data_IF_168990621202
#
_entry.id   IF_168990621202
#
_cell.length_a   1.000
_cell.length_b   1.000
_cell.length_c   1.000
_cell.angle_alpha   90.00
_cell.angle_beta   90.00
_cell.angle_gamma   90.00
#
_symmetry.space_group_name_H-M   'P 1'
#
loop_
_entity.id
_entity.type
_entity.pdbx_description
1 polymer ?
#
# COMPACT_ATOMS: atom_id res chain seq x y z
N UNK A 1 -15.43 14.79 -24.73
CA UNK A 1 -14.21 14.33 -24.29
C UNK A 1 -13.22 13.09 -24.75
N UNK A 2 -12.14 13.72 -25.21
CA UNK A 2 -11.37 12.49 -25.67
C UNK A 2 -10.62 11.89 -24.55
N UNK A 3 -9.96 10.83 -25.28
CA UNK A 3 -10.06 9.60 -24.69
C UNK A 3 -8.52 9.92 -23.64
N UNK A 4 -7.44 10.79 -24.24
CA UNK A 4 -6.38 11.35 -23.12
C UNK A 4 -6.42 11.81 -22.38
N UNK A 5 -7.62 12.52 -21.89
CA UNK A 5 -8.26 13.50 -21.06
C UNK A 5 -8.80 12.06 -20.01
N UNK A 6 -9.51 11.43 -20.19
CA UNK A 6 -9.74 9.93 -19.06
C UNK A 6 -8.82 9.17 -18.91
N UNK A 7 -7.52 9.25 -18.89
CA UNK A 7 -6.53 8.54 -18.53
C UNK A 7 -5.80 9.37 -17.59
N UNK A 8 -5.58 11.08 -17.41
CA UNK A 8 -4.75 11.55 -17.12
C UNK A 8 -4.74 11.21 -15.10
N UNK A 9 -5.89 11.48 -14.62
CA UNK A 9 -6.07 11.37 -13.37
C UNK A 9 -5.28 9.84 -12.58
N UNK A 10 -5.68 8.97 -13.14
CA UNK A 10 -4.97 7.58 -12.88
C UNK A 10 -3.23 7.87 -12.71
N UNK A 11 -2.84 8.52 -14.04
CA UNK A 11 -1.38 9.18 -14.04
C UNK A 11 -1.16 9.88 -12.71
N UNK A 12 -1.40 11.14 -12.71
CA UNK A 12 -1.40 12.15 -12.02
C UNK A 12 -1.44 11.68 -10.19
N UNK A 13 -2.60 10.59 -10.16
CA UNK A 13 -2.67 9.97 -8.67
C UNK A 13 -1.62 9.04 -8.56
N UNK A 14 -0.76 7.74 -9.77
CA UNK A 14 0.27 7.86 -9.44
C UNK A 14 1.57 8.44 -9.04
N UNK A 15 2.05 9.18 -9.48
CA UNK A 15 2.77 9.99 -9.45
C UNK A 15 2.74 10.81 -8.15
N UNK A 16 1.57 11.25 -7.44
CA UNK A 16 1.63 11.97 -6.91
C UNK A 16 1.75 10.90 -4.99
N UNK A 17 0.84 9.92 -5.02
CA UNK A 17 1.20 8.29 -4.38
C UNK A 17 2.91 8.24 -4.40
N UNK A 18 3.38 8.45 -5.63
CA UNK A 18 4.70 7.45 -5.92
C UNK A 18 5.70 8.57 -4.92
N UNK A 19 5.36 9.96 -5.71
CA UNK A 19 6.10 11.44 -4.22
C UNK A 19 5.82 11.16 -2.71
N UNK A 20 4.28 10.87 -2.52
CA UNK A 20 4.22 10.55 -1.31
C UNK A 20 5.22 9.70 -0.48
N UNK A 21 5.06 8.12 -1.20
CA UNK A 21 6.02 7.14 -0.38
C UNK A 21 7.43 7.39 -0.69
N UNK A 22 8.10 7.93 -1.63
CA UNK A 22 9.26 8.31 -2.33
C UNK A 22 9.91 9.59 -0.77
N UNK A 23 8.94 10.85 -0.64
CA UNK A 23 9.55 11.39 0.48
C UNK A 23 8.98 11.01 1.81
N UNK A 24 8.07 10.02 2.08
CA UNK A 24 8.40 9.24 3.59
C UNK A 24 9.24 8.48 3.71
N UNK A 25 9.99 7.77 2.87
CA UNK A 25 10.88 6.96 3.06
C UNK A 25 12.12 7.63 2.77
N UNK A 26 12.37 8.76 2.26
CA UNK A 26 13.72 9.94 1.91
C UNK A 26 14.95 9.41 2.99
N UNK A 27 14.59 9.61 4.10
CA UNK A 27 15.29 10.08 5.22
C UNK A 27 15.67 8.71 5.77
N UNK A 28 14.82 7.47 5.89
CA UNK A 28 14.71 6.08 6.40
C UNK A 28 15.48 5.22 5.58
N UNK A 29 15.56 5.48 4.03
CA UNK A 29 15.97 4.50 3.25
C UNK A 29 16.36 4.84 2.29
N UNK A 30 15.79 5.47 1.87
CA UNK A 30 16.81 6.24 0.04
C UNK A 30 18.03 7.37 0.29
N UNK A 31 18.14 7.83 1.43
CA UNK A 31 18.80 9.34 1.43
C UNK A 31 19.71 8.97 3.03
N UNK A 32 19.22 7.70 3.57
CA UNK A 32 20.06 7.00 4.72
C UNK A 32 21.36 7.49 5.18
N UNK A 33 22.47 7.31 4.02
CA UNK A 33 23.89 7.43 4.85
C UNK A 33 24.03 8.98 4.70
N UNK A 34 22.53 9.63 4.99
CA UNK A 34 23.03 11.36 5.71
C UNK A 34 22.45 11.32 6.30
N UNK A 35 21.65 10.80 7.32
CA UNK A 35 21.22 10.75 8.66
C UNK A 35 21.58 9.30 9.27
N UNK A 36 21.82 9.64 10.77
CA UNK A 36 22.56 8.45 11.61
C UNK A 36 21.03 7.43 11.67
N UNK A 37 20.81 6.65 10.89
CA UNK A 37 19.55 5.93 11.07
C UNK A 37 20.15 4.57 11.12
N UNK A 38 19.63 3.34 12.03
CA UNK A 38 20.06 1.89 12.16
C UNK A 38 20.03 1.37 10.93
N UNK A 39 21.75 0.46 11.19
CA UNK A 39 21.15 -0.61 9.64
C UNK A 39 20.48 -1.17 9.70
N UNK A 40 19.82 -1.44 7.99
CA UNK A 40 18.71 -2.75 7.72
C UNK A 40 19.34 -3.67 7.47
N UNK A 41 18.64 -4.76 7.63
CA UNK A 41 19.06 -6.20 7.27
C UNK A 41 18.86 -6.37 5.56
N UNK A 42 19.58 -7.27 5.20
CA UNK A 42 19.41 -7.49 3.96
C UNK A 42 18.01 -7.68 3.50
N UNK A 43 16.74 -8.62 4.22
CA UNK A 43 15.64 -8.64 3.91
C UNK A 43 14.93 -7.73 3.96
N UNK A 44 15.18 -6.65 4.49
CA UNK A 44 14.52 -4.97 4.41
C UNK A 44 15.06 -4.53 3.07
N UNK A 45 16.00 -4.77 2.97
CA UNK A 45 16.65 -4.19 1.51
C UNK A 45 16.16 -4.79 0.59
N UNK A 46 15.72 -6.00 0.21
CA UNK A 46 15.17 -6.76 -0.69
C UNK A 46 13.71 -6.60 -0.64
N UNK A 47 12.81 -6.01 0.49
CA UNK A 47 11.72 -5.58 0.54
C UNK A 47 11.88 -4.22 -0.10
N UNK A 48 12.49 -3.49 0.47
CA UNK A 48 12.77 -1.84 -0.19
C UNK A 48 12.61 -1.90 -1.49
N UNK A 49 14.04 -2.80 -2.18
CA UNK A 49 13.79 -2.55 -3.72
C UNK A 49 12.50 -3.18 -4.37
N UNK A 50 12.15 -4.29 -3.98
CA UNK A 50 10.67 -4.76 -4.42
C UNK A 50 9.85 -4.08 -4.66
N UNK A 51 9.57 -3.21 -3.36
CA UNK A 51 8.21 -2.27 -2.80
C UNK A 51 8.57 -1.08 -3.97
N UNK A 52 9.86 -0.51 -4.21
CA UNK A 52 10.14 0.46 -5.50
C UNK A 52 10.32 0.37 -6.31
N UNK A 53 10.91 -0.73 -6.82
CA UNK A 53 10.10 -1.64 -8.29
C UNK A 53 8.85 -1.47 -8.58
N UNK A 54 7.84 -1.97 -7.42
CA UNK A 54 6.22 -1.88 -7.94
C UNK A 54 6.20 -0.57 -8.09
N UNK A 55 6.18 0.19 -6.84
CA UNK A 55 5.70 1.74 -6.84
C UNK A 55 6.14 2.25 -8.51
N UNK A 56 7.18 2.50 -9.02
CA UNK A 56 7.76 2.56 -10.34
C UNK A 56 7.16 2.29 -11.00
N UNK A 57 6.99 0.65 -11.30
CA UNK A 57 5.97 0.26 -12.42
C UNK A 57 4.31 0.65 -12.36
N UNK A 58 4.35 0.69 -11.30
CA UNK A 58 2.68 1.23 -11.15
C UNK A 58 3.15 2.86 -12.34
N UNK A 59 3.99 4.05 -11.63
CA UNK A 59 3.26 5.10 -12.48
C UNK A 59 3.98 4.34 -14.15
N UNK A 60 4.82 3.71 -14.77
CA UNK A 60 4.67 3.71 -15.83
C UNK A 60 3.99 3.32 -16.53
N UNK A 61 3.10 2.28 -15.53
CA UNK A 61 2.04 1.50 -16.25
C UNK A 61 0.95 2.42 -16.46
N UNK A 62 0.81 3.52 -15.54
CA UNK A 62 -0.67 4.43 -15.78
C UNK A 62 -0.25 5.60 -16.59
N UNK A 63 1.46 5.92 -17.00
CA UNK A 63 1.94 6.86 -18.04
C UNK A 63 1.49 6.25 -19.38
N UNK A 64 1.80 4.53 -19.32
CA UNK A 64 1.55 4.25 -21.04
C UNK A 64 0.16 4.19 -21.05
N UNK A 65 -0.53 3.53 -20.50
CA UNK A 65 -2.43 4.01 -20.23
C UNK A 65 -2.65 5.16 -21.07
N UNK A 66 -1.71 6.38 -20.23
CA UNK A 66 -2.17 7.83 -20.41
C UNK A 66 -2.02 8.09 -21.58
N UNK A 67 -0.74 7.79 -22.22
CA UNK A 67 0.15 7.92 -23.86
C UNK A 67 -0.66 6.59 -24.91
N UNK A 68 -1.83 5.64 -24.26
CA UNK A 68 -2.15 4.97 -25.16
C UNK A 68 -1.42 4.00 -26.06
N UNK A 69 -0.31 3.58 -24.98
CA UNK A 69 0.82 2.45 -25.56
C UNK A 69 0.02 1.47 -25.06
N UNK A 70 -0.73 0.74 -25.57
CA UNK A 70 -1.58 -0.49 -24.65
C UNK A 70 -1.10 -1.85 -24.65
N UNK A 71 0.13 -1.99 -25.79
CA UNK A 71 1.01 -2.64 -26.25
C UNK A 71 2.05 -3.26 -25.09
N UNK A 72 2.65 -2.01 -25.03
CA UNK A 72 3.77 -2.02 -23.81
C UNK A 72 3.58 -2.06 -22.51
N UNK A 73 1.97 -1.89 -22.07
CA UNK A 73 1.62 -1.86 -20.88
C UNK A 73 0.79 -3.15 -20.89
N UNK A 74 0.54 -3.99 -21.85
CA UNK A 74 0.58 -5.51 -21.30
C UNK A 74 1.65 -6.37 -21.64
N UNK A 75 2.84 -5.89 -22.36
CA UNK A 75 4.15 -6.90 -22.18
C UNK A 75 5.04 -6.60 -20.44
N UNK A 76 4.78 -5.42 -20.49
CA UNK A 76 5.60 -4.77 -18.96
C UNK A 76 4.12 -5.27 -17.90
N UNK A 77 2.98 -5.92 -18.10
CA UNK A 77 2.09 -5.97 -17.02
C UNK A 77 2.41 -7.71 -16.41
N UNK A 78 3.21 -8.31 -17.67
CA UNK A 78 3.61 -9.65 -17.36
C UNK A 78 4.51 -9.59 -16.09
N UNK A 79 5.74 -8.89 -16.20
CA UNK A 79 6.41 -8.14 -15.16
C UNK A 79 6.36 -7.84 -14.03
N UNK A 80 4.95 -7.08 -14.14
CA UNK A 80 4.19 -6.41 -13.06
C UNK A 80 3.43 -7.74 -12.27
N UNK A 81 3.02 -8.63 -13.06
CA UNK A 81 2.75 -9.99 -11.70
C UNK A 81 4.08 -10.56 -11.36
N UNK A 82 4.94 -10.64 -11.53
CA UNK A 82 6.54 -11.27 -10.76
C UNK A 82 6.37 -10.38 -9.94
N UNK A 83 6.21 -8.97 -10.50
CA UNK A 83 7.12 -8.22 -9.34
C UNK A 83 5.68 -8.04 -7.83
N UNK A 84 4.52 -8.07 -7.88
CA UNK A 84 3.56 -8.40 -7.45
C UNK A 84 3.89 -9.15 -6.29
N UNK A 85 3.87 -10.54 -7.34
CA UNK A 85 4.49 -11.62 -6.31
C UNK A 85 5.48 -11.48 -5.59
N UNK A 86 6.62 -11.22 -5.68
CA UNK A 86 7.75 -10.83 -4.98
C UNK A 86 7.09 -9.39 -3.95
N UNK A 87 6.57 -8.47 -4.29
CA UNK A 87 5.68 -7.95 -3.28
C UNK A 87 5.15 -8.67 -2.00
N UNK A 88 4.37 -9.58 -2.59
CA UNK A 88 3.53 -10.44 -1.07
C UNK A 88 4.42 -11.30 -0.53
N UNK A 89 5.26 -11.52 -1.14
CA UNK A 89 6.86 -12.73 -0.69
C UNK A 89 7.28 -11.86 0.40
N UNK A 90 8.10 -10.89 0.15
CA UNK A 90 8.65 -10.26 0.87
C UNK A 90 8.41 -9.22 1.90
N UNK A 91 6.73 -8.75 1.83
CA UNK A 91 5.89 -8.37 2.00
C UNK A 91 5.45 -9.19 3.64
N UNK A 92 5.44 -10.33 3.20
CA UNK A 92 4.64 -11.24 4.54
C UNK A 92 6.45 -12.15 5.30
N UNK A 93 7.34 -11.69 4.20
CA UNK A 93 8.49 -12.21 5.53
C UNK A 93 8.31 -10.94 6.22
N UNK A 94 8.82 -10.06 5.51
CA UNK A 94 8.90 -8.83 6.65
C UNK A 94 8.14 -8.85 7.91
N UNK A 95 6.76 -9.02 6.96
CA UNK A 95 6.32 -8.46 8.65
C UNK A 95 5.84 -9.72 9.47
N UNK A 96 6.26 -11.14 9.18
CA UNK A 96 6.61 -11.84 10.06
C UNK A 96 7.54 -11.81 11.24
N UNK A 97 9.11 -11.59 10.28
CA UNK A 97 10.14 -11.35 10.87
C UNK A 97 10.19 -10.18 12.01
N UNK A 98 9.22 -9.31 11.87
CA UNK A 98 8.87 -8.00 12.53
C UNK A 98 8.20 -8.39 14.14
N UNK A 99 7.42 -9.60 14.18
CA UNK A 99 6.93 -9.82 15.47
C UNK A 99 7.39 -10.46 16.43
N UNK A 100 9.03 -10.99 15.64
CA UNK A 100 10.10 -11.13 16.73
C UNK A 100 10.99 -10.17 17.24
N UNK A 101 11.23 -9.17 17.09
CA UNK A 101 11.87 -8.06 16.87
C UNK A 101 11.15 -7.46 18.53
N UNK A 102 12.15 -7.90 19.78
CA UNK A 102 11.52 -6.45 20.65
C UNK A 102 11.46 -4.51 20.89
N UNK A 103 10.51 -4.31 20.36
CA UNK A 103 10.09 -3.46 20.00
C UNK A 103 8.56 -2.80 20.49
N UNK A 104 8.69 -1.42 21.15
CA UNK A 104 7.45 -0.55 20.82
C UNK A 104 7.08 0.03 19.95
N UNK A 105 5.67 -0.77 19.72
CA UNK A 105 5.19 -0.07 18.19
C UNK A 105 3.88 1.35 18.54
N UNK A 106 3.73 1.61 17.22
CA UNK A 106 2.60 2.34 17.40
C UNK A 106 1.86 2.15 18.62
N UNK A 107 0.79 3.14 19.18
CA UNK A 107 -0.25 3.27 20.03
C UNK A 107 -0.38 1.87 20.88
N UNK A 108 0.95 2.06 21.33
CA UNK A 108 0.93 1.13 22.58
C UNK A 108 1.27 -0.18 22.28
N UNK A 109 1.29 -1.03 21.02
CA UNK A 109 1.59 -2.19 20.72
C UNK A 109 2.27 -3.11 21.35
N UNK A 110 2.99 -4.49 21.51
CA UNK A 110 3.53 -4.83 21.26
C UNK A 110 4.21 -5.86 19.71
N UNK A 111 5.34 -6.28 19.62
CA UNK A 111 5.53 -6.81 17.83
C UNK A 111 4.41 -7.96 17.47
N UNK A 112 4.25 -8.47 18.76
CA UNK A 112 3.51 -9.79 18.43
C UNK A 112 1.72 -9.35 17.84
N UNK A 113 1.48 -7.66 18.71
CA UNK A 113 0.64 -7.21 18.30
C UNK A 113 0.31 -6.61 17.04
N UNK A 114 1.33 -6.25 17.02
CA UNK A 114 1.31 -5.03 15.71
C UNK A 114 1.23 -5.91 14.55
N UNK A 115 1.81 -6.93 14.01
CA UNK A 115 1.89 -7.51 13.29
C UNK A 115 0.48 -8.00 12.41
N UNK A 116 -0.70 -8.26 12.77
CA UNK A 116 -1.88 -8.09 12.16
C UNK A 116 -1.91 -6.82 11.37
N UNK A 117 -1.11 -5.22 11.76
CA UNK A 117 -1.42 -4.55 10.51
C UNK A 117 -0.90 -4.51 9.41
N UNK A 118 0.69 -4.87 9.45
CA UNK A 118 1.18 -4.88 8.05
C UNK A 118 0.51 -6.71 7.29
N UNK A 119 0.09 -7.32 7.47
CA UNK A 119 -0.14 -8.63 7.58
C UNK A 119 -1.14 -8.95 6.91
N UNK A 120 -2.57 -7.85 7.47
CA UNK A 120 -3.78 -7.54 6.65
C UNK A 120 -3.46 -6.68 5.31
N UNK A 121 -2.38 -5.64 5.82
CA UNK A 121 -2.46 -4.92 4.45
C UNK A 121 -1.98 -5.65 2.98
N UNK A 122 -1.12 -6.47 3.34
CA UNK A 122 -0.40 -6.99 2.14
C UNK A 122 -1.48 -8.63 2.03
N UNK A 123 -2.37 -8.97 2.33
CA UNK A 123 -3.68 -9.55 2.28
C UNK A 123 -4.09 -8.80 1.10
N UNK A 124 -4.97 -7.42 1.82
CA UNK A 124 -5.54 -7.13 1.08
C UNK A 124 -4.82 -6.20 -0.28
N UNK A 125 -3.58 -6.15 -0.42
CA UNK A 125 -2.95 -5.91 -1.57
C UNK A 125 -2.75 -7.52 -2.85
N UNK A 126 -2.79 -8.50 -2.21
CA UNK A 126 -2.34 -9.51 -2.69
C UNK A 126 -4.00 -9.54 -3.09
N UNK A 127 -4.90 -9.67 -2.82
CA UNK A 127 -6.33 -10.06 -3.26
C UNK A 127 -6.53 -9.00 -4.55
N UNK A 128 -6.46 -8.18 -3.84
CA UNK A 128 -7.06 -7.04 -5.01
C UNK A 128 -6.40 -6.83 -6.37
N UNK A 129 -5.02 -7.01 -6.08
CA UNK A 129 -4.22 -7.40 -7.66
C UNK A 129 -4.63 -8.53 -8.52
N UNK A 130 -4.67 -9.65 -7.63
CA UNK A 130 -5.21 -10.87 -8.15
C UNK A 130 -6.48 -10.32 -8.96
N UNK A 131 -7.87 -10.30 -8.03
CA UNK A 131 -8.59 -9.65 -8.66
C UNK A 131 -8.50 -8.79 -10.18
N UNK A 132 -7.45 -7.53 -10.14
CA UNK A 132 -7.33 -6.76 -11.12
C UNK A 132 -6.34 -7.36 -12.39
N UNK A 133 -5.94 -8.50 -12.06
CA UNK A 133 -4.92 -9.21 -13.40
C UNK A 133 -6.14 -10.49 -13.73
N UNK A 134 -7.41 -11.27 -13.11
CA UNK A 134 -8.08 -11.92 -13.23
C UNK A 134 -9.26 -11.19 -14.44
N UNK A 135 -9.33 -9.79 -13.84
CA UNK A 135 -10.45 -8.98 -14.08
C UNK A 135 -9.63 -8.29 -15.33
N UNK A 136 -8.61 -8.12 -15.86
CA UNK A 136 -7.47 -7.47 -16.91
C UNK A 136 -8.30 -7.22 -18.14
N UNK A 137 -9.83 -7.52 -18.22
CA UNK A 137 -10.33 -7.55 -19.87
C UNK A 137 -11.21 -6.95 -19.74
N UNK A 138 -12.00 -6.23 -18.79
CA UNK A 138 -12.73 -5.53 -17.46
C UNK A 138 -11.73 -3.99 -17.33
N UNK A 139 -11.46 -3.53 -18.06
CA UNK A 139 -10.75 -2.40 -17.73
C UNK A 139 -11.02 -1.55 -16.80
N UNK A 140 -12.72 -1.15 -16.82
CA UNK A 140 -12.92 -0.35 -15.41
C UNK A 140 -12.81 -0.38 -14.06
N UNK A 141 -12.68 -2.56 -13.63
CA UNK A 141 -12.42 -3.30 -12.83
C UNK A 141 -11.16 -3.18 -12.56
N UNK A 142 -10.28 -3.27 -13.42
CA UNK A 142 -8.77 -3.45 -13.68
C UNK A 142 -8.08 -2.56 -12.41
N UNK A 143 -8.57 -1.23 -13.21
CA UNK A 143 -7.91 0.26 -13.40
C UNK A 143 -8.23 0.38 -11.59
N UNK A 144 -9.26 0.46 -11.18
CA UNK A 144 -9.95 0.42 -9.84
C UNK A 144 -9.52 -0.39 -8.81
N UNK A 145 -9.71 -1.44 -8.93
CA UNK A 145 -8.67 -2.51 -8.08
C UNK A 145 -7.37 -2.08 -8.08
N UNK A 146 -6.32 -2.02 -9.18
CA UNK A 146 -5.12 -1.48 -9.34
C UNK A 146 -4.94 -0.07 -7.67
N UNK A 147 -5.79 0.28 -8.39
CA UNK A 147 -5.70 1.90 -7.48
C UNK A 147 -6.05 1.57 -5.70
N UNK A 148 -6.82 0.76 -5.54
CA UNK A 148 -7.06 0.21 -4.24
C UNK A 148 -6.09 -0.68 -3.44
N UNK A 149 -5.35 -1.67 -4.48
CA UNK A 149 -4.32 -2.32 -4.10
C UNK A 149 -2.98 -1.26 -3.77
N UNK A 150 -2.69 -0.01 -4.34
CA UNK A 150 -2.01 1.00 -3.83
C UNK A 150 -2.41 1.54 -2.56
N UNK A 151 -3.47 2.08 -2.53
CA UNK A 151 -3.75 2.59 -1.18
C UNK A 151 -3.99 1.64 0.11
N UNK A 152 -3.85 0.47 -0.27
CA UNK A 152 -3.90 -0.71 0.88
C UNK A 152 -2.46 -0.86 1.88
N UNK A 153 -1.41 -0.88 0.92
CA UNK A 153 -0.04 -0.68 1.20
C UNK A 153 0.22 0.43 1.80
N UNK A 154 -0.25 1.91 2.01
CA UNK A 154 0.06 2.91 2.49
C UNK A 154 0.44 3.12 4.09
N UNK A 155 -0.28 1.86 4.87
CA UNK A 155 0.35 1.97 6.24
C UNK A 155 1.89 2.19 6.79
N UNK A 156 2.97 1.93 5.84
CA UNK A 156 4.26 2.19 6.14
C UNK A 156 4.95 3.44 6.03
N UNK A 157 4.68 3.73 4.69
CA UNK A 157 4.87 4.95 4.21
C UNK A 157 4.71 6.26 4.90
N UNK A 158 3.26 6.26 5.87
CA UNK A 158 2.60 7.13 6.76
C UNK A 158 2.79 7.26 7.82
N UNK A 159 3.50 5.70 8.54
CA UNK A 159 4.09 5.39 9.38
C UNK A 159 5.41 6.42 9.65
N UNK A 160 6.50 5.65 8.12
CA UNK A 160 7.79 6.97 8.35
C UNK A 160 7.43 8.39 8.28
N UNK A 161 6.32 8.86 7.93
CA UNK A 161 5.88 10.44 8.39
C UNK A 161 5.99 10.84 9.15
N UNK A 162 5.09 9.51 9.69
CA UNK A 162 4.67 10.05 11.60
C UNK A 162 5.91 9.99 12.18
N UNK A 163 6.62 9.24 12.41
CA UNK A 163 7.78 9.13 13.03
C UNK A 163 8.76 10.24 12.57
N UNK A 164 9.20 10.55 11.40
CA UNK A 164 10.39 11.76 11.32
C UNK A 164 9.54 12.70 11.89
N UNK A 165 8.33 13.30 12.12
CA UNK A 165 7.57 14.74 11.96
C UNK A 165 7.24 14.35 13.71
N UNK A 166 7.81 13.31 14.50
CA UNK A 166 7.57 12.94 15.97
C UNK A 166 5.93 13.72 16.22
N UNK A 167 5.12 13.18 15.43
CA UNK A 167 3.63 12.99 15.89
C UNK A 167 2.91 11.62 16.47
N UNK A 168 3.68 10.53 16.82
CA UNK A 168 3.26 9.66 17.35
C UNK A 168 1.98 9.48 17.70
N UNK A 169 1.76 10.54 18.90
CA UNK A 169 0.80 10.43 19.24
C UNK A 169 -1.10 10.59 18.65
N UNK A 170 -0.59 10.79 17.63
CA UNK A 170 -1.69 11.08 16.37
C UNK A 170 -1.77 10.11 15.29
N UNK A 171 -0.87 8.91 15.63
CA UNK A 171 -0.57 7.85 14.53
C UNK A 171 -1.96 7.54 14.21
N UNK A 172 -2.79 6.92 14.94
CA UNK A 172 -4.38 6.37 14.35
C UNK A 172 -4.79 7.21 13.79
N UNK A 173 -5.56 8.82 13.88
CA UNK A 173 -5.96 9.73 12.99
C UNK A 173 -5.44 10.10 11.91
N UNK A 174 -3.96 9.94 11.75
CA UNK A 174 -2.98 10.56 10.70
C UNK A 174 -3.30 9.40 10.02
N UNK A 175 -2.91 7.89 10.01
CA UNK A 175 -3.33 6.74 9.28
C UNK A 175 -4.70 6.80 8.63
N UNK A 176 -5.55 6.79 9.41
CA UNK A 176 -7.14 7.24 9.11
C UNK A 176 -7.18 7.81 7.63
N UNK A 177 -6.93 9.34 8.15
CA UNK A 177 -7.35 10.41 7.71
C UNK A 177 -6.70 10.32 6.00
N UNK A 178 -5.23 10.14 6.47
CA UNK A 178 -4.29 9.88 4.63
C UNK A 178 -5.07 8.93 4.32
N UNK A 179 -5.55 7.77 4.22
CA UNK A 179 -6.07 6.24 3.66
C UNK A 179 -7.58 7.21 3.10
N UNK A 180 -8.14 8.06 4.21
CA UNK A 180 -9.67 8.64 3.63
C UNK A 180 -9.61 9.66 3.01
N UNK A 181 -8.41 10.13 2.84
CA UNK A 181 -8.02 10.81 1.75
C UNK A 181 -7.63 10.73 0.36
N UNK A 182 -6.95 9.79 0.44
CA UNK A 182 -6.76 8.67 -1.07
C UNK A 182 -7.97 8.11 -1.53
N UNK A 183 -8.63 7.79 -0.63
CA UNK A 183 -10.04 6.66 -1.02
C UNK A 183 -10.91 8.16 -1.27
N UNK A 184 -11.48 9.16 -0.65
CA UNK A 184 -11.92 10.48 -1.20
C UNK A 184 -11.88 11.04 -3.08
N UNK A 185 -10.58 11.08 -2.95
CA UNK A 185 -9.81 11.42 -4.36
C UNK A 185 -10.47 10.58 -5.04
N UNK A 186 -10.38 9.23 -5.09
CA UNK A 186 -10.83 8.41 -6.08
C UNK A 186 -12.13 8.38 -6.13
N UNK A 187 -13.21 8.69 -5.31
CA UNK A 187 -14.51 8.82 -5.59
C UNK A 187 -14.74 10.00 -5.80
N UNK A 188 -14.34 11.34 -5.82
CA UNK A 188 -14.65 12.20 -6.21
C UNK A 188 -14.09 12.46 -8.01
N UNK A 189 -13.18 11.51 -8.06
CA UNK A 189 -12.80 11.99 -9.38
C UNK A 189 -13.69 10.94 -10.23
N UNK A 190 -13.95 9.27 -9.73
CA UNK A 190 -15.16 9.39 -10.64
C UNK A 190 -16.84 9.24 -10.20
N UNK A 191 -16.95 9.82 -9.40
CA UNK A 191 -18.11 11.02 -9.38
C UNK A 191 -18.16 12.11 -10.44
N UNK A 192 -17.19 13.12 -10.37
CA UNK A 192 -16.74 14.36 -11.00
C UNK A 192 -16.93 13.86 -12.78
N UNK A 193 -16.76 12.50 -13.01
CA UNK A 193 -16.33 11.80 -14.76
C UNK A 193 -17.97 11.36 -15.28
N UNK A 194 -17.78 10.49 -13.91
CA UNK A 194 -18.77 9.72 -14.77
C UNK A 194 -20.67 9.88 -13.76
N UNK A 195 -20.69 10.83 -12.50
CA UNK A 195 -22.04 11.33 -12.10
C UNK A 195 -22.48 10.00 -11.38
N UNK A 196 -21.85 9.13 -11.16
CA UNK A 196 -21.81 7.71 -10.50
C UNK A 196 -20.24 7.35 -10.19
N UNK A 197 -20.55 6.61 -8.72
CA UNK A 197 -19.52 6.10 -7.63
C UNK A 197 -19.33 4.55 -8.25
N UNK A 198 -18.27 3.98 -8.88
CA UNK A 198 -18.04 2.59 -9.40
C UNK A 198 -17.92 2.03 -7.70
N UNK A 199 -18.70 1.13 -8.12
CA UNK A 199 -18.95 -0.49 -6.64
C UNK A 199 -17.52 -0.99 -6.22
N UNK A 200 -16.51 -0.63 -6.60
CA UNK A 200 -15.08 -1.32 -6.73
C UNK A 200 -14.69 0.34 -5.65
N UNK A 201 -14.71 1.45 -5.83
CA UNK A 201 -14.01 2.35 -5.11
C UNK A 201 -15.21 2.55 -4.12
N UNK A 202 -16.74 2.65 -3.98
CA UNK A 202 -17.57 2.77 -2.63
C UNK A 202 -17.54 1.57 -1.65
N UNK A 203 -17.48 0.09 -2.15
CA UNK A 203 -17.56 -0.85 -1.32
C UNK A 203 -16.56 -0.80 -1.01
N UNK A 204 -15.34 -1.08 -2.10
CA UNK A 204 -14.29 -1.92 -1.74
C UNK A 204 -13.06 -1.04 -0.98
N UNK A 205 -13.37 0.79 -1.13
CA UNK A 205 -12.84 1.90 -0.31
C UNK A 205 -13.33 1.43 1.31
N UNK A 206 -14.75 1.22 1.45
CA UNK A 206 -15.53 1.18 2.64
C UNK A 206 -14.86 -0.06 3.06
N UNK A 207 -15.02 -0.97 2.59
CA UNK A 207 -13.57 -2.50 3.40
C UNK A 207 -12.23 -1.84 3.92
N UNK A 208 -12.16 -1.28 2.97
CA UNK A 208 -10.54 -1.14 3.25
C UNK A 208 -10.25 0.19 4.24
N UNK A 209 -11.25 0.80 4.29
CA UNK A 209 -11.22 2.13 5.55
C UNK A 209 -11.81 1.39 6.94
N UNK A 210 -12.81 0.46 6.78
CA UNK A 210 -13.33 0.04 8.26
C UNK A 210 -12.24 -0.93 8.75
N UNK A 211 -11.72 -1.60 8.09
CA UNK A 211 -10.35 -2.73 8.23
C UNK A 211 -9.63 -2.13 8.99
N UNK A 212 -8.79 -0.82 9.10
CA UNK A 212 -8.38 -0.31 9.68
C UNK A 212 -8.59 -0.35 11.26
N UNK A 213 -9.33 0.60 11.91
CA UNK A 213 -9.97 0.20 12.95
C UNK A 213 -10.00 -1.51 13.43
N UNK A 214 -10.72 -2.48 12.75
CA UNK A 214 -11.01 -3.32 12.91
C UNK A 214 -10.30 -4.18 13.17
N UNK A 215 -8.70 -4.38 12.42
CA UNK A 215 -7.66 -4.60 12.43
C UNK A 215 -6.56 -4.58 13.80
N UNK A 216 -7.19 -2.92 14.22
CA UNK A 216 -6.32 -2.50 15.26
C UNK A 216 -6.93 -3.12 16.42
N UNK A 217 -8.30 -3.15 16.69
CA UNK A 217 -8.65 -3.86 17.47
C UNK A 217 -8.58 -5.58 17.98
N UNK A 218 -9.10 -6.14 17.04
CA UNK A 218 -8.22 -7.68 16.85
C UNK A 218 -7.07 -7.75 17.16
N UNK A 219 -5.97 -7.13 17.08
CA UNK A 219 -4.49 -6.93 16.97
C UNK A 219 -4.09 -7.47 18.82
N UNK A 220 -4.81 -6.55 19.61
CA UNK A 220 -5.32 -6.55 21.15
C UNK A 220 -5.86 -7.66 21.60
N UNK A 221 -6.51 -8.36 20.86
CA UNK A 221 -7.42 -9.38 21.44
C UNK A 221 -6.07 -10.65 21.70
N UNK A 222 -6.32 -11.52 23.31
CA UNK A 222 -5.16 -12.62 23.35
C UNK A 222 -5.60 -13.85 22.41
N UNK A 223 -6.21 -13.73 21.64
CA UNK A 223 -6.26 -15.11 20.44
C UNK A 223 -5.38 -14.31 19.70
N UNK A 224 -5.33 -13.14 19.17
CA UNK A 224 -4.41 -12.78 18.20
C UNK A 224 -3.17 -12.95 18.73
N UNK A 225 -2.71 -12.56 19.84
CA UNK A 225 -1.61 -12.05 20.33
C UNK A 225 -0.57 -13.91 20.39
N UNK A 226 -1.51 -14.60 20.76
CA UNK A 226 -1.08 -16.23 20.90
C UNK A 226 -0.77 -16.41 19.54
N UNK A 227 -1.47 -16.15 18.45
CA UNK A 227 -0.98 -16.23 16.82
C UNK A 227 0.30 -15.41 16.82
N UNK A 228 0.30 -14.71 17.31
CA UNK A 228 1.86 -13.41 17.02
C UNK A 228 2.72 -14.51 17.88
N UNK A 229 2.99 -14.77 18.51
CA UNK A 229 4.09 -15.43 19.26
C UNK A 229 4.16 -16.85 18.52
N UNK A 230 3.32 -17.17 18.40
CA UNK A 230 3.67 -18.41 17.85
C UNK A 230 4.32 -18.44 16.06
N UNK A 231 3.92 -17.15 15.56
CA UNK A 231 5.04 -16.81 14.32
C UNK A 231 6.30 -15.87 14.80
N UNK A 232 6.00 -15.66 16.04
CA UNK A 232 7.92 -14.94 16.37
C UNK A 232 8.74 -16.16 16.96
N UNK A 233 8.22 -17.00 17.06
CA UNK A 233 8.41 -18.37 17.25
C UNK A 233 9.03 -18.62 18.92
N UNK A 234 7.98 -17.95 19.93
CA UNK A 234 8.04 -17.93 20.77
C UNK A 234 6.84 -18.46 22.07
#
# INVERSE_FOLDING_TARGET
MSAAIRNRFYAAFAIALAVFIFASFARTYYLRYWFDVRPITVLIHLHGIVFTAWVVLFVIQTRLIAAQNYRTHMQLGIAGIFVAALVVIFGFATAIVSAGAPRVRPMGLNSQQFVLIPLTAITFFAILVTAAVLLRKRAQLHKRLMTLAMISILGPPIARLIFVTHTDQYFAAIQFTVHVAFVAWCLIADWRKYHIVHPVYSIGGAILLISLPVRFLISQTPAWESVGRWMAGI
#
